data_IF_446514128702
#
_entry.id   IF_446514128702
#
_cell.length_a   1.000
_cell.length_b   1.000
_cell.length_c   1.000
_cell.angle_alpha   90.00
_cell.angle_beta   90.00
_cell.angle_gamma   90.00
#
_symmetry.space_group_name_H-M   'P 1'
#
loop_
_entity.id
_entity.type
_entity.pdbx_description
1 polymer ?
#
# COMPACT_ATOMS: atom_id res chain seq x y z
N UNK A 1 18.46 12.43 -0.57
CA UNK A 1 17.53 11.25 -1.20
C UNK A 1 18.28 10.32 -1.47
N UNK A 2 19.25 9.92 -2.18
CA UNK A 2 20.58 9.06 -2.61
C UNK A 2 21.01 8.11 -1.54
N UNK A 3 21.16 8.76 -0.16
CA UNK A 3 21.99 8.37 0.42
C UNK A 3 20.42 7.58 1.47
N UNK A 4 19.50 8.34 1.39
CA UNK A 4 18.14 7.27 2.02
C UNK A 4 17.99 6.21 1.42
N UNK A 5 17.91 6.52 0.07
CA UNK A 5 17.44 4.93 -0.57
C UNK A 5 18.90 3.67 -0.43
N UNK A 6 19.86 4.27 -0.29
CA UNK A 6 21.01 3.54 0.03
C UNK A 6 20.93 2.82 1.80
N UNK A 7 20.42 3.45 2.38
CA UNK A 7 20.52 2.48 3.51
C UNK A 7 18.92 2.22 3.94
N UNK A 8 17.69 2.52 3.15
CA UNK A 8 16.86 1.64 2.76
C UNK A 8 16.69 0.32 2.62
N UNK A 9 17.67 0.28 0.93
CA UNK A 9 17.94 -0.54 0.18
C UNK A 9 19.14 -1.70 0.94
N UNK A 10 19.94 -0.95 1.73
CA UNK A 10 20.92 -2.19 2.32
C UNK A 10 20.46 -2.84 3.44
N UNK A 11 20.91 -3.73 3.68
CA UNK A 11 20.66 -4.40 5.44
C UNK A 11 21.15 -4.41 6.30
N UNK A 12 20.82 -3.09 6.87
CA UNK A 12 21.49 -2.57 7.73
C UNK A 12 20.25 -1.93 8.39
N UNK A 13 18.65 -2.17 7.73
CA UNK A 13 18.06 -1.57 8.75
C UNK A 13 17.58 -3.02 10.15
N UNK A 14 17.50 -2.82 11.32
CA UNK A 14 17.66 -3.73 12.11
C UNK A 14 15.92 -4.35 11.95
N UNK A 15 16.25 -5.56 11.47
CA UNK A 15 15.41 -6.32 10.91
C UNK A 15 14.20 -6.82 12.13
N UNK A 16 14.81 -6.73 13.95
CA UNK A 16 14.33 -6.90 14.99
C UNK A 16 13.44 -5.75 15.01
N UNK A 17 13.95 -4.68 14.73
CA UNK A 17 13.15 -3.38 15.35
C UNK A 17 12.01 -3.31 14.18
N UNK A 18 12.07 -3.39 13.09
CA UNK A 18 11.13 -2.89 11.92
C UNK A 18 10.33 -4.09 11.25
N UNK A 19 10.82 -5.39 11.58
CA UNK A 19 10.35 -6.20 10.35
C UNK A 19 11.14 -7.02 9.45
N UNK A 20 10.84 -7.81 8.12
CA UNK A 20 11.39 -8.30 7.51
C UNK A 20 10.84 -7.39 6.11
N UNK A 21 11.36 -6.06 5.83
CA UNK A 21 11.04 -5.17 4.79
C UNK A 21 12.30 -5.51 3.98
N UNK A 22 12.92 -6.36 3.41
CA UNK A 22 13.91 -6.26 2.76
C UNK A 22 13.63 -5.79 1.44
N UNK A 23 12.56 -5.68 0.86
CA UNK A 23 12.33 -4.89 -0.33
C UNK A 23 10.28 -4.15 -0.41
N UNK A 24 10.55 -2.65 -0.83
CA UNK A 24 9.19 -2.04 -0.47
C UNK A 24 8.15 -2.03 -1.57
N UNK A 25 8.41 -3.38 -2.11
CA UNK A 25 7.26 -3.62 -2.62
C UNK A 25 6.21 -4.79 -2.00
N UNK A 26 4.55 -4.47 -2.49
CA UNK A 26 3.64 -4.40 -1.78
C UNK A 26 3.59 -6.29 -1.62
N UNK A 27 3.45 -6.96 -2.93
CA UNK A 27 4.22 -8.48 -2.60
C UNK A 27 5.02 -9.07 -1.21
N UNK A 28 6.25 -8.28 -1.20
CA UNK A 28 7.12 -8.65 0.20
C UNK A 28 6.51 -8.41 1.05
N UNK A 29 6.12 -7.03 1.69
CA UNK A 29 5.48 -6.55 2.73
C UNK A 29 3.89 -7.64 2.86
N UNK A 30 3.15 -7.69 1.81
CA UNK A 30 1.92 -8.40 2.40
C UNK A 30 2.12 -10.20 2.59
N UNK A 31 3.32 -10.44 1.90
CA UNK A 31 3.37 -12.22 2.16
C UNK A 31 3.52 -12.64 3.75
N UNK A 32 3.02 -13.42 4.27
CA UNK A 32 2.72 -14.43 5.45
C UNK A 32 1.64 -12.89 6.45
N UNK A 33 0.93 -12.16 6.19
CA UNK A 33 0.56 -11.57 6.87
C UNK A 33 -0.46 -12.04 7.63
N UNK A 34 -0.89 -12.23 9.22
CA UNK A 34 -1.92 -12.82 9.17
C UNK A 34 -3.39 -12.46 8.93
N UNK A 35 -4.38 -13.04 9.09
CA UNK A 35 -5.79 -12.68 8.92
C UNK A 35 -5.80 -11.48 10.19
N UNK A 36 -6.75 -10.38 9.91
CA UNK A 36 -7.37 -10.03 10.79
C UNK A 36 -8.18 -8.98 10.36
N UNK A 37 -9.48 -8.74 11.15
CA UNK A 37 -10.37 -7.58 11.10
C UNK A 37 -10.01 -6.42 10.28
N UNK A 38 -10.96 -5.69 9.42
CA UNK A 38 -10.80 -4.80 8.23
C UNK A 38 -11.72 -3.71 8.26
N UNK A 39 -11.72 -2.51 8.50
CA UNK A 39 -12.57 -1.78 8.24
C UNK A 39 -13.52 -1.88 6.46
N UNK A 40 -14.73 -2.63 6.85
CA UNK A 40 -15.44 -2.49 5.50
C UNK A 40 -15.69 -1.33 5.12
N UNK A 41 -15.72 -1.24 3.50
CA UNK A 41 -16.39 -0.32 2.65
C UNK A 41 -17.85 0.14 2.84
N UNK A 42 -18.17 1.16 2.41
CA UNK A 42 -20.04 1.81 2.28
C UNK A 42 -19.96 0.81 0.86
N UNK A 43 -21.44 0.44 0.88
CA UNK A 43 -22.21 -0.50 -0.20
C UNK A 43 -21.63 0.54 -2.15
N UNK A 44 -21.74 1.71 -1.89
CA UNK A 44 -21.07 2.65 -2.83
C UNK A 44 -19.64 1.99 -3.52
N UNK A 45 -18.90 2.41 -2.36
CA UNK A 45 -17.55 2.18 -2.51
C UNK A 45 -16.98 0.84 -2.65
N UNK A 46 -18.04 -0.18 -2.08
CA UNK A 46 -17.76 -1.53 -2.25
C UNK A 46 -17.76 -2.20 -3.89
N UNK A 47 -19.31 -1.04 -4.67
CA UNK A 47 -19.62 -1.53 -5.92
C UNK A 47 -18.49 -1.20 -6.86
N UNK A 48 -17.42 -0.11 -6.48
CA UNK A 48 -16.76 0.61 -7.10
C UNK A 48 -15.62 -0.81 -7.09
N UNK A 49 -15.01 -0.75 -6.44
CA UNK A 49 -14.29 -1.83 -6.50
C UNK A 49 -14.12 -3.34 -6.72
N UNK A 50 -15.44 -3.58 -7.13
CA UNK A 50 -15.77 -5.00 -7.73
C UNK A 50 -16.02 -4.63 -9.24
N UNK A 51 -16.39 -3.21 -9.48
CA UNK A 51 -16.09 -3.09 -10.64
C UNK A 51 -15.24 -2.92 -11.50
N UNK A 52 -13.83 -2.61 -10.73
CA UNK A 52 -12.24 -2.02 -10.93
C UNK A 52 -11.88 -3.91 -10.96
N UNK A 53 -12.45 -4.72 -10.32
CA UNK A 53 -11.95 -5.68 -10.30
C UNK A 53 -10.37 -5.95 -9.89
N UNK A 54 -10.21 -7.45 -9.57
CA UNK A 54 -8.66 -7.86 -8.94
C UNK A 54 -7.44 -7.52 -10.11
N UNK A 55 -6.49 -7.27 -9.51
CA UNK A 55 -5.03 -7.30 -10.62
C UNK A 55 -5.07 -8.61 -10.98
N UNK A 56 -4.89 -8.90 -12.35
CA UNK A 56 -4.98 -9.93 -13.36
C UNK A 56 -3.67 -11.19 -12.66
N UNK A 57 -2.68 -10.80 -12.33
CA UNK A 57 -1.88 -11.76 -11.28
C UNK A 57 -2.46 -12.91 -10.40
N UNK A 58 -3.19 -12.00 -9.61
CA UNK A 58 -4.27 -13.33 -9.12
C UNK A 58 -3.61 -13.14 -7.50
N UNK A 59 -3.66 -14.62 -6.87
CA UNK A 59 -2.53 -15.14 -5.69
C UNK A 59 -1.29 -15.47 -6.17
N UNK A 60 -1.39 -15.86 -7.22
CA UNK A 60 -0.20 -16.43 -7.94
C UNK A 60 1.12 -15.59 -7.55
N UNK A 61 1.25 -14.08 -7.84
CA UNK A 61 2.03 -13.49 -7.69
C UNK A 61 2.19 -13.40 -5.89
N UNK A 62 1.61 -13.62 -4.53
CA UNK A 62 2.04 -13.62 -3.30
C UNK A 62 3.41 -14.97 -3.78
N UNK A 63 3.01 -16.11 -4.08
CA UNK A 63 3.84 -17.51 -3.63
C UNK A 63 5.27 -17.11 -4.84
N UNK A 64 5.34 -15.80 -5.54
CA UNK A 64 6.61 -15.34 -6.27
C UNK A 64 7.38 -14.42 -4.99
N UNK A 65 6.65 -13.65 -4.10
CA UNK A 65 7.35 -12.98 -3.07
C UNK A 65 7.92 -13.65 -1.99
N UNK A 66 7.58 -14.90 -1.88
CA UNK A 66 7.86 -16.23 -0.60
C UNK A 66 8.87 -16.65 -0.84
N UNK A 67 9.59 -16.41 -1.88
CA UNK A 67 11.15 -17.12 -2.23
C UNK A 67 11.77 -15.94 -2.28
N UNK A 68 13.28 -16.21 -2.68
CA UNK A 68 14.60 -15.09 -3.11
C UNK A 68 13.98 -14.60 -4.46
N UNK A 69 13.49 -13.59 -4.85
CA UNK A 69 13.39 -13.26 -6.31
C UNK A 69 14.06 -11.93 -7.12
N UNK A 70 14.77 -11.92 -7.86
CA UNK A 70 14.67 -10.79 -8.73
C UNK A 70 13.35 -9.78 -9.54
N UNK A 71 13.90 -8.55 -9.47
CA UNK A 71 12.79 -7.75 -9.84
C UNK A 71 12.67 -8.04 -11.26
N UNK A 72 13.86 -8.14 -12.00
CA UNK A 72 14.11 -8.20 -13.51
C UNK A 72 13.22 -9.49 -14.09
N UNK A 73 13.38 -10.20 -12.97
CA UNK A 73 12.46 -11.52 -13.70
C UNK A 73 10.94 -11.91 -13.35
N UNK A 74 10.72 -10.79 -12.56
CA UNK A 74 9.15 -10.44 -12.19
C UNK A 74 8.53 -10.39 -13.74
N UNK A 75 7.26 -10.98 -13.79
CA UNK A 75 6.62 -11.23 -14.82
C UNK A 75 5.62 -9.83 -14.79
N UNK A 76 5.50 -9.06 -15.87
CA UNK A 76 5.29 -7.63 -16.06
C UNK A 76 3.73 -7.38 -15.62
N UNK A 77 3.00 -8.56 -15.66
CA UNK A 77 1.13 -9.12 -15.06
C UNK A 77 1.40 -8.39 -13.78
N UNK A 78 2.47 -9.18 -12.94
CA UNK A 78 2.55 -8.25 -11.45
C UNK A 78 3.32 -7.18 -11.10
N UNK A 79 3.14 -5.97 -11.98
CA UNK A 79 3.70 -4.98 -11.51
C UNK A 79 2.52 -3.67 -12.29
N UNK A 80 1.73 -4.69 -12.59
CA UNK A 80 0.45 -4.05 -13.37
C UNK A 80 -0.99 -3.83 -12.78
N UNK A 81 -1.20 -2.23 -11.67
CA UNK A 81 -2.06 -2.06 -10.69
C UNK A 81 -3.72 -1.95 -11.69
N UNK A 82 -4.98 -1.85 -10.82
CA UNK A 82 -5.95 -0.99 -11.35
C UNK A 82 -6.25 0.06 -10.59
N UNK A 83 -7.21 1.19 -11.90
CA UNK A 83 -7.97 1.69 -11.10
C UNK A 83 -9.48 2.03 -11.80
N UNK A 84 -10.24 2.90 -11.32
CA UNK A 84 -11.64 3.45 -11.71
C UNK A 84 -11.24 3.36 -13.39
N UNK A 85 -10.21 3.43 -14.13
CA UNK A 85 -9.87 4.02 -15.62
C UNK A 85 -10.06 2.73 -16.70
N UNK A 86 -9.71 1.23 -15.64
CA UNK A 86 -10.41 0.16 -16.03
C UNK A 86 -11.55 -0.23 -15.83
N UNK A 87 -12.84 -0.10 -15.45
CA UNK A 87 -13.48 0.24 -15.82
C UNK A 87 -14.62 0.57 -16.91
N UNK A 88 -15.07 0.06 -18.20
CA UNK A 88 -15.69 0.28 -19.20
C UNK A 88 -16.24 1.41 -19.15
N UNK A 89 -16.73 2.38 -19.85
CA UNK A 89 -17.04 3.59 -20.00
C UNK A 89 -18.67 4.47 -19.41
N UNK A 90 -19.11 2.80 -20.28
CA UNK A 90 -20.86 2.60 -19.73
C UNK A 90 -20.74 1.92 -18.43
N UNK A 91 -20.21 1.52 -18.00
CA UNK A 91 -20.26 0.68 -16.46
C UNK A 91 -20.00 1.96 -15.35
N UNK A 92 -19.49 2.95 -15.62
CA UNK A 92 -18.96 4.36 -15.02
C UNK A 92 -20.32 4.89 -14.30
N UNK A 93 -20.51 5.37 -13.05
CA UNK A 93 -21.26 6.12 -12.13
C UNK A 93 -21.05 7.87 -13.33
N UNK A 94 -22.08 8.07 -12.80
CA UNK A 94 -22.29 9.62 -13.63
C UNK A 94 -21.16 10.11 -12.73
N UNK A 95 -20.60 10.66 -11.83
CA UNK A 95 -19.41 11.01 -11.64
C UNK A 95 -18.01 10.73 -11.80
N UNK A 96 -18.32 9.33 -11.87
CA UNK A 96 -16.82 8.93 -12.71
C UNK A 96 -16.72 9.73 -14.50
N UNK A 97 -17.99 9.40 -14.90
CA UNK A 97 -18.15 9.46 -16.34
C UNK A 97 -18.06 10.95 -16.95
N UNK A 98 -18.50 11.77 -15.83
CA UNK A 98 -17.87 13.38 -15.86
C UNK A 98 -16.59 13.30 -15.77
N UNK A 99 -15.55 12.58 -15.15
CA UNK A 99 -14.41 13.20 -15.26
C UNK A 99 -13.61 12.05 -16.44
N UNK A 100 -14.00 10.93 -16.70
CA UNK A 100 -13.73 10.35 -18.23
C UNK A 100 -13.64 11.03 -19.42
N UNK A 101 -14.95 12.40 -19.28
CA UNK A 101 -15.45 13.35 -20.09
C UNK A 101 -14.30 14.43 -20.30
N UNK A 102 -14.01 14.79 -18.82
CA UNK A 102 -13.35 15.80 -19.06
C UNK A 102 -12.15 15.73 -18.04
N UNK A 103 -10.79 15.21 -18.70
CA UNK A 103 -9.77 15.02 -17.36
C UNK A 103 -9.15 15.77 -17.39
N UNK A 104 -8.98 16.90 -17.76
CA UNK A 104 -8.58 17.94 -16.97
C UNK A 104 -8.84 18.96 -16.10
N UNK A 105 -9.94 18.40 -15.74
CA UNK A 105 -10.49 19.00 -13.78
C UNK A 105 -10.03 18.23 -12.97
N UNK A 106 -9.66 16.88 -13.57
CA UNK A 106 -8.96 16.14 -11.93
C UNK A 106 -7.86 15.84 -12.44
N UNK A 107 -7.03 16.09 -11.18
CA UNK A 107 -5.63 15.51 -11.56
C UNK A 107 -4.80 14.54 -10.47
N UNK A 108 -5.95 13.58 -9.80
CA UNK A 108 -5.69 12.67 -9.08
C UNK A 108 -5.54 11.42 -9.68
N UNK A 109 -4.32 10.92 -9.92
CA UNK A 109 -4.01 9.81 -11.16
C UNK A 109 -3.98 8.67 -10.06
N UNK A 110 -4.28 8.67 -8.62
CA UNK A 110 -4.56 7.45 -7.50
C UNK A 110 -6.19 7.05 -7.10
N UNK A 111 -6.87 8.25 -7.75
CA UNK A 111 -8.34 7.65 -7.03
C UNK A 111 -8.35 6.60 -7.55
N UNK A 112 -9.32 5.76 -6.79
CA UNK A 112 -9.91 4.12 -6.45
C UNK A 112 -8.69 3.19 -7.33
N UNK A 113 -7.08 3.70 -6.88
CA UNK A 113 -6.34 2.70 -7.39
C UNK A 113 -5.98 1.29 -7.03
N UNK A 114 -5.98 0.70 -7.21
CA UNK A 114 -5.47 -0.55 -6.56
C UNK A 114 -4.02 -1.14 -6.94
N UNK A 115 -3.52 -1.19 -6.09
CA UNK A 115 -1.98 -1.45 -6.78
C UNK A 115 -1.44 -2.94 -6.29
N UNK A 116 -0.62 -3.26 -7.85
CA UNK A 116 -0.15 -5.05 -7.97
C UNK A 116 0.83 -4.70 -6.82
N UNK A 117 0.98 -6.39 -6.41
CA UNK A 117 2.22 -6.76 -5.81
C UNK A 117 3.43 -6.21 -5.80
N UNK A 118 3.73 -6.44 -7.42
CA UNK A 118 5.24 -5.99 -7.58
C UNK A 118 4.99 -3.89 -7.86
N UNK A 119 4.13 -3.58 -7.04
CA UNK A 119 4.75 -1.95 -7.21
C UNK A 119 4.63 -1.35 -5.68
N UNK A 120 5.17 -0.16 -5.52
CA UNK A 120 5.72 0.29 -4.21
C UNK A 120 4.24 0.83 -4.26
N UNK A 121 3.45 0.89 -2.67
CA UNK A 121 2.49 0.87 -2.34
C UNK A 121 2.24 2.82 -2.76
N UNK A 122 1.03 3.57 -2.59
CA UNK A 122 1.36 4.67 -2.17
C UNK A 122 0.35 5.24 -1.12
N UNK A 123 0.69 6.28 -0.76
CA UNK A 123 0.65 7.36 -0.08
C UNK A 123 -0.49 6.14 0.98
N UNK A 124 -0.19 6.20 2.36
CA UNK A 124 -1.36 5.34 3.46
C UNK A 124 -2.08 7.04 3.87
N UNK A 125 -3.39 7.84 3.57
CA UNK A 125 -3.81 8.67 4.34
C UNK A 125 -4.53 8.67 6.33
N UNK A 126 -4.48 9.44 6.68
CA UNK A 126 -5.50 9.79 8.00
C UNK A 126 -6.93 8.81 7.55
N UNK A 127 -7.30 9.18 6.10
CA UNK A 127 -8.79 9.02 5.61
C UNK A 127 -8.84 7.67 5.71
N UNK A 128 -7.91 7.09 4.75
CA UNK A 128 -7.98 5.80 4.50
C UNK A 128 -8.98 5.26 3.97
N UNK A 129 -9.41 6.12 2.50
CA UNK A 129 -10.69 5.96 1.71
C UNK A 129 -9.89 5.78 0.31
N UNK A 130 -10.54 5.14 -0.73
CA UNK A 130 -9.67 4.50 -1.96
C UNK A 130 -10.20 5.85 -3.00
N UNK A 131 -10.58 6.49 -2.37
CA UNK A 131 -10.72 8.21 -3.33
C UNK A 131 -9.45 8.52 -2.58
N UNK A 132 -8.97 8.56 -2.17
CA UNK A 132 -7.32 9.46 -2.10
C UNK A 132 -6.28 8.70 -1.14
N UNK A 133 -6.23 7.56 -1.50
CA UNK A 133 -4.92 6.27 -1.00
C UNK A 133 -5.22 5.03 -1.84
N UNK A 134 -3.92 4.36 -1.65
CA UNK A 134 -3.74 2.75 -1.95
C UNK A 134 -4.01 2.15 -0.72
N UNK A 135 -5.07 1.84 -0.52
CA UNK A 135 -5.36 1.18 0.75
C UNK A 135 -6.59 -0.08 0.29
N UNK A 136 -6.82 -0.50 -1.13
CA UNK A 136 -7.62 -1.38 -1.12
C UNK A 136 -6.54 -2.59 -1.59
N UNK A 137 -6.95 -3.61 -1.45
CA UNK A 137 -5.84 -5.06 -1.38
C UNK A 137 -6.13 -6.02 -2.73
N UNK A 138 -4.74 -6.18 -3.52
CA UNK A 138 -4.17 -6.27 -5.09
C UNK A 138 -5.48 -7.12 -5.48
N UNK A 139 -5.54 -8.39 -4.60
CA UNK A 139 -6.84 -9.39 -5.12
C UNK A 139 -8.01 -9.69 -4.74
N UNK A 140 -7.75 -8.88 -3.45
CA UNK A 140 -9.30 -9.07 -2.56
C UNK A 140 -10.15 -7.91 -2.91
N UNK A 141 -12.14 -7.90 -3.04
CA UNK A 141 -12.10 -6.96 -3.19
C UNK A 141 -12.81 -6.18 -1.71
N UNK A 142 -11.61 -5.68 -0.96
CA UNK A 142 -11.70 -5.61 0.33
C UNK A 142 -10.70 -4.43 0.63
N UNK A 143 -10.79 -3.29 1.63
CA UNK A 143 -9.81 -2.32 2.61
C UNK A 143 -8.11 -3.45 3.11
N UNK A 144 -7.38 -3.10 3.11
CA UNK A 144 -6.31 -3.54 4.15
C UNK A 144 -6.81 -3.84 5.47
N UNK A 145 -6.19 -4.95 5.74
CA UNK A 145 -6.28 -4.59 7.27
C UNK A 145 -5.38 -4.06 7.72
N UNK A 146 -5.42 -4.30 9.36
CA UNK A 146 -5.00 -3.09 10.37
C UNK A 146 -3.36 -3.45 10.06
N UNK A 147 -3.39 -4.56 10.11
CA UNK A 147 -1.62 -5.37 10.09
C UNK A 147 -1.19 -4.71 8.79
N UNK A 148 -1.86 -4.91 7.91
CA UNK A 148 -1.27 -4.79 6.33
C UNK A 148 -1.04 -3.28 5.99
N UNK A 149 -1.61 -2.53 6.46
CA UNK A 149 -1.29 -0.99 6.42
C UNK A 149 0.03 -0.38 7.84
N UNK A 150 -0.04 -1.19 8.53
CA UNK A 150 0.84 -0.84 9.65
C UNK A 150 2.41 -1.71 8.67
N UNK A 151 2.30 -2.55 8.57
CA UNK A 151 3.55 -2.89 7.74
C UNK A 151 3.70 -2.45 6.88
N UNK A 152 3.08 -2.10 5.54
CA UNK A 152 3.42 -0.67 4.34
C UNK A 152 3.98 0.45 4.99
N UNK A 153 3.01 1.26 6.25
CA UNK A 153 3.48 2.47 6.95
C UNK A 153 4.97 1.69 7.79
N UNK A 154 5.65 0.74 7.86
CA UNK A 154 6.78 -0.15 8.36
C UNK A 154 6.67 -0.11 9.92
N UNK A 155 5.46 -0.42 10.86
CA UNK A 155 5.84 -0.75 11.91
C UNK A 155 5.97 -2.12 12.00
N UNK A 156 6.56 -2.39 13.26
CA UNK A 156 6.98 -4.06 13.17
C UNK A 156 5.16 -4.63 13.98
N UNK A 157 5.67 -5.92 13.34
CA UNK A 157 4.65 -6.84 13.17
C UNK A 157 3.79 -6.80 15.09
N UNK A 158 4.81 -6.65 15.99
CA UNK A 158 4.51 -6.96 17.52
C UNK A 158 3.69 -5.57 18.29
N UNK A 159 4.05 -4.67 17.05
CA UNK A 159 2.65 -3.31 17.78
C UNK A 159 1.11 -3.29 17.88
N UNK A 160 1.07 -2.97 18.98
CA UNK A 160 -0.29 -3.54 19.39
C UNK A 160 -1.44 -2.06 18.96
N UNK A 161 -2.49 -2.48 18.55
CA UNK A 161 -3.27 -1.58 18.06
C UNK A 161 -4.38 -2.04 18.97
N UNK A 162 -4.73 -3.20 19.85
CA UNK A 162 -5.89 -3.46 20.11
C UNK A 162 -6.40 -2.73 20.91
N UNK A 163 -5.89 -1.35 21.90
CA UNK A 163 -6.79 -0.77 23.02
C UNK A 163 -7.18 0.65 22.16
N UNK A 164 -7.32 0.20 20.49
CA UNK A 164 -8.14 1.73 19.68
C UNK A 164 -8.81 1.05 19.07
N UNK A 165 -9.64 1.71 18.83
CA UNK A 165 -11.20 1.73 18.22
C UNK A 165 -10.72 1.20 16.72
N UNK A 166 -11.18 -0.13 15.67
CA UNK A 166 -10.87 -0.46 14.80
C UNK A 166 -10.51 0.62 13.48
N UNK A 167 -11.78 1.58 13.50
CA UNK A 167 -11.52 2.80 12.11
C UNK A 167 -10.41 4.07 12.94
N UNK A 168 -10.49 4.22 14.17
CA UNK A 168 -9.11 5.18 14.59
C UNK A 168 -7.96 4.57 14.38
N UNK A 169 -7.61 2.85 14.52
CA UNK A 169 -6.39 2.25 14.00
C UNK A 169 -5.77 2.98 12.50
N UNK A 170 -6.73 2.64 11.86
CA UNK A 170 -6.57 3.45 10.28
C UNK A 170 -6.23 5.26 10.16
N UNK A 171 -6.64 5.56 11.23
CA UNK A 171 -6.01 7.32 11.11
C UNK A 171 -5.13 7.57 11.78
N UNK A 172 -4.51 6.67 12.82
CA UNK A 172 -3.39 6.89 13.91
C UNK A 172 -2.09 6.55 13.17
N UNK A 173 -2.56 5.12 11.95
CA UNK A 173 -1.13 4.17 10.88
C UNK A 173 -1.07 5.75 10.03
N UNK A 174 -2.52 6.31 9.32
CA UNK A 174 -2.50 7.33 8.31
C UNK A 174 -1.46 8.44 8.68
N UNK A 175 -1.61 9.10 9.85
CA UNK A 175 -0.96 9.76 10.72
C UNK A 175 0.62 9.76 10.90
N UNK A 176 0.86 8.51 11.20
CA UNK A 176 1.92 8.45 11.64
C UNK A 176 3.20 8.44 10.51
N UNK A 177 4.27 9.35 11.31
CA UNK A 177 5.67 8.95 10.52
C UNK A 177 6.24 7.78 10.62
N UNK A 178 6.38 6.99 9.14
CA UNK A 178 7.04 5.20 9.03
C UNK A 178 8.10 5.26 10.10
N UNK A 179 8.12 4.23 11.08
CA UNK A 179 9.28 4.16 11.75
C UNK A 179 10.91 4.21 11.35
N UNK A 180 10.74 3.50 9.75
CA UNK A 180 11.19 3.06 8.87
C UNK A 180 12.44 4.61 8.74
N UNK A 181 11.13 5.70 8.47
CA UNK A 181 11.85 6.73 7.96
C UNK A 181 12.35 7.74 9.21
N UNK A 182 11.56 7.74 10.26
CA UNK A 182 12.21 8.19 11.07
C UNK A 182 13.45 7.55 11.62
N UNK A 183 13.85 6.39 11.82
CA UNK A 183 15.09 5.61 11.71
C UNK A 183 16.22 6.56 11.23
N UNK A 184 16.08 6.68 9.48
CA UNK A 184 16.74 6.90 8.84
C UNK A 184 17.21 8.55 8.87
N UNK A 185 15.97 9.35 8.95
CA UNK A 185 16.01 10.58 9.60
C UNK A 185 17.34 10.86 10.72
N UNK A 186 16.59 10.26 11.88
CA UNK A 186 17.57 10.24 13.29
C UNK A 186 18.79 9.84 13.10
N UNK A 187 19.07 8.87 12.29
CA UNK A 187 20.30 8.27 11.28
C UNK A 187 21.68 9.31 11.20
N UNK A 188 20.99 9.98 10.32
CA UNK A 188 21.35 10.96 9.25
C UNK A 188 21.71 11.81 10.31
N UNK A 189 20.92 12.79 11.15
CA UNK A 189 21.44 13.56 11.89
C UNK A 189 22.53 13.16 12.95
N UNK A 190 22.03 11.79 13.29
CA UNK A 190 23.34 11.68 14.44
C UNK A 190 24.35 11.75 14.02
N UNK A 191 24.80 11.31 12.86
CA UNK A 191 26.17 11.12 11.84
C UNK A 191 26.31 12.64 11.64
N UNK A 192 25.66 14.09 10.99
CA UNK A 192 25.92 15.31 10.32
C UNK A 192 26.64 15.99 11.63
N UNK A 193 26.06 15.46 13.15
CA UNK A 193 26.28 16.24 14.39
C UNK A 193 27.69 16.01 14.84
N UNK A 194 28.37 14.77 14.91
CA UNK A 194 29.58 14.06 14.88
C UNK A 194 30.43 14.58 13.92
N UNK A 195 30.41 15.22 12.76
CA UNK A 195 31.39 15.66 12.14
C UNK A 195 31.44 17.63 12.72
#
# INVERSE_FOLDING_TARGET
>A
FEKMKELVCKENIPSETFGKQEKLLLGSILKDVPKEEFWEYTKATQNMIEKIGPCSHGAKALNFFKKDFEYDKMPESYKEGKSWKDIPPEDLTPRFKKIYDDPKKYHSPKFFRRFAFGEINGTITASSQPENCGITHPIENRRFTVREIARIQSFPDDFDFSKIPLQSRYKVIGNAVPPILGWVVAKTLTETIKE
#
